data_IF_872200315330
#
_entry.id   IF_872200315330
#
_cell.length_a   1.000
_cell.length_b   1.000
_cell.length_c   1.000
_cell.angle_alpha   90.00
_cell.angle_beta   90.00
_cell.angle_gamma   90.00
#
_symmetry.space_group_name_H-M   'P 1'
#
loop_
_entity.id
_entity.type
_entity.pdbx_description
1 polymer ?
#
# COMPACT_ATOMS: atom_id res chain seq x y z
N UNK A 1 1.49 -10.62 -24.03
CA UNK A 1 2.18 -9.74 -23.53
C UNK A 1 2.67 -9.53 -22.09
N UNK A 2 3.77 -9.37 -22.31
CA UNK A 2 4.33 -9.51 -20.87
C UNK A 2 4.92 -7.97 -20.47
N UNK A 3 4.21 -8.00 -19.19
CA UNK A 3 4.53 -6.21 -18.87
C UNK A 3 5.90 -6.12 -18.52
N UNK A 4 6.46 -4.84 -19.27
CA UNK A 4 7.76 -4.78 -18.25
C UNK A 4 8.03 -4.42 -16.76
N UNK A 5 9.12 -4.31 -16.38
CA UNK A 5 9.30 -4.54 -14.72
C UNK A 5 8.68 -3.09 -14.23
N UNK A 6 9.34 -2.04 -14.93
CA UNK A 6 8.44 -0.64 -14.79
C UNK A 6 6.95 -0.80 -14.67
N UNK A 7 6.38 -0.98 -15.73
CA UNK A 7 5.07 -1.21 -15.83
C UNK A 7 4.42 -2.12 -14.65
N UNK A 8 4.72 -3.39 -14.23
CA UNK A 8 4.53 -3.65 -12.59
C UNK A 8 4.62 -2.71 -11.89
N UNK A 9 5.80 -2.24 -11.87
CA UNK A 9 5.49 -1.49 -10.70
C UNK A 9 4.92 -0.42 -10.51
N UNK A 10 4.45 0.17 -11.31
CA UNK A 10 3.80 1.45 -11.78
C UNK A 10 2.03 0.90 -11.28
N UNK A 11 1.44 -0.26 -11.58
CA UNK A 11 0.47 -1.11 -11.61
C UNK A 11 0.26 -1.16 -10.23
N UNK A 12 1.33 -2.05 -9.30
CA UNK A 12 1.60 -2.49 -7.82
C UNK A 12 1.36 -1.07 -7.13
N UNK A 13 2.00 -0.27 -7.40
CA UNK A 13 1.62 1.41 -6.66
C UNK A 13 0.88 1.69 -6.71
N UNK A 14 -0.39 1.72 -8.08
CA UNK A 14 -1.74 1.93 -8.05
C UNK A 14 -2.66 1.18 -6.85
N UNK A 15 -2.44 0.13 -7.43
CA UNK A 15 -3.10 -0.95 -6.79
C UNK A 15 -2.77 -0.79 -4.98
N UNK A 16 -1.24 -0.23 -4.55
CA UNK A 16 -1.83 -0.34 -2.90
C UNK A 16 -2.33 1.27 -2.77
N UNK A 17 -2.38 2.41 -3.22
CA UNK A 17 -2.76 3.64 -3.20
C UNK A 17 -4.19 3.04 -3.01
N UNK A 18 -5.34 2.59 -3.78
CA UNK A 18 -6.33 2.48 -4.03
C UNK A 18 -6.78 1.16 -2.69
N UNK A 19 -6.08 0.91 -2.36
CA UNK A 19 -6.20 -0.35 -1.35
C UNK A 19 -5.80 0.01 -0.08
N UNK A 20 -4.95 1.24 0.30
CA UNK A 20 -4.67 2.27 1.10
C UNK A 20 -5.98 3.09 1.67
N UNK A 21 -6.71 3.81 0.29
CA UNK A 21 -8.26 4.29 0.53
C UNK A 21 -9.10 3.60 0.58
N UNK A 22 -9.25 2.78 0.22
CA UNK A 22 -10.60 1.74 0.39
C UNK A 22 -10.33 1.25 2.16
N UNK A 23 -9.00 1.28 2.58
CA UNK A 23 -8.87 0.83 4.23
C UNK A 23 -9.02 1.67 4.75
N UNK A 24 -9.20 2.84 4.26
CA UNK A 24 -9.34 4.57 4.77
C UNK A 24 -10.55 4.56 4.88
N UNK A 25 -11.09 4.67 4.41
CA UNK A 25 -12.85 4.67 3.96
C UNK A 25 -13.54 4.29 4.58
N UNK A 26 -13.49 2.30 4.68
CA UNK A 26 -14.31 1.77 5.21
C UNK A 26 -13.71 1.20 6.52
N UNK A 27 -12.65 1.54 7.21
CA UNK A 27 -12.25 1.30 8.69
C UNK A 27 -11.60 -0.20 8.30
N UNK A 28 -12.19 -1.28 7.41
CA UNK A 28 -11.13 -2.62 6.96
C UNK A 28 -10.49 -3.02 6.38
N UNK A 29 -9.85 -4.46 6.43
CA UNK A 29 -8.83 -4.70 5.38
C UNK A 29 -9.29 -4.62 4.49
N UNK A 30 -8.27 -4.52 3.46
CA UNK A 30 -8.45 -4.27 1.65
C UNK A 30 -7.47 -4.89 1.34
N UNK A 31 -7.42 -5.86 0.62
CA UNK A 31 -7.04 -6.98 -0.07
C UNK A 31 -6.90 -6.88 -1.89
N UNK A 32 -5.98 -6.76 -2.92
CA UNK A 32 -6.09 -7.45 -4.21
C UNK A 32 -4.65 -8.13 -4.09
N UNK A 33 -5.15 -8.88 -5.44
CA UNK A 33 -3.56 -9.89 -6.31
C UNK A 33 -3.93 -9.31 -7.39
N UNK A 34 -2.61 -9.37 -7.66
CA UNK A 34 -1.96 -8.47 -9.71
C UNK A 34 -0.83 -9.96 -9.37
N UNK A 35 -1.42 -10.95 -10.31
CA UNK A 35 -0.12 -12.23 -10.92
C UNK A 35 -0.01 -12.96 -9.48
N UNK A 36 1.66 -12.82 -9.56
CA UNK A 36 1.84 -13.42 -8.10
C UNK A 36 1.93 -12.70 -7.01
N UNK A 37 1.43 -11.43 -7.24
CA UNK A 37 1.52 -10.92 -5.75
C UNK A 37 0.14 -10.53 -5.55
N UNK A 38 0.31 -10.39 -3.73
CA UNK A 38 -1.16 -10.02 -3.45
C UNK A 38 -0.69 -8.89 -2.36
N UNK A 39 -1.50 -7.94 -2.36
CA UNK A 39 -1.48 -7.06 -1.31
C UNK A 39 -2.11 -7.00 -0.61
N UNK A 40 -1.98 -6.57 0.34
CA UNK A 40 -3.10 -6.47 1.78
C UNK A 40 -2.66 -5.06 2.47
N UNK A 41 -4.39 -4.25 2.58
CA UNK A 41 -4.11 -2.83 3.56
C UNK A 41 -4.64 -2.86 4.90
N UNK A 42 -4.47 -3.04 5.90
CA UNK A 42 -5.10 -2.90 7.05
C UNK A 42 -4.99 -1.55 7.60
N UNK A 43 -5.96 -1.00 8.09
CA UNK A 43 -6.46 0.09 9.18
C UNK A 43 -6.35 -0.38 10.02
N UNK A 44 -5.72 0.37 11.16
CA UNK A 44 -5.16 0.21 12.48
C UNK A 44 -5.48 1.90 12.69
N UNK A 45 -5.97 1.48 14.37
CA UNK A 45 -5.84 3.10 15.13
C UNK A 45 -5.15 3.84 14.89
N UNK A 46 -3.60 3.23 14.70
CA UNK A 46 -2.27 4.55 14.67
C UNK A 46 -2.03 4.27 13.04
N UNK A 47 -2.75 4.06 12.15
CA UNK A 47 -2.18 3.77 10.84
C UNK A 47 -2.95 2.87 9.42
N UNK A 48 -2.29 3.07 8.83
CA UNK A 48 -2.40 1.84 7.55
C UNK A 48 -1.35 0.93 7.47
N UNK A 49 -1.24 -0.48 7.69
CA UNK A 49 -0.46 -1.40 7.30
C UNK A 49 -0.59 -1.87 5.91
N UNK A 50 0.68 -1.59 5.06
CA UNK A 50 0.66 -2.82 3.58
C UNK A 50 1.14 -3.69 3.80
N UNK A 51 0.90 -4.98 3.48
CA UNK A 51 1.96 -6.06 3.18
C UNK A 51 1.56 -6.20 1.92
N UNK A 52 2.91 -6.83 1.13
CA UNK A 52 3.48 -7.24 0.17
C UNK A 52 3.71 -8.48 0.29
N UNK A 53 3.20 -9.55 -0.70
CA UNK A 53 3.05 -11.19 -0.63
C UNK A 53 3.56 -11.49 -2.16
N UNK A 54 4.62 -12.53 -2.54
CA UNK A 54 4.59 -13.10 -3.41
C UNK A 54 4.74 -14.48 -3.14
N UNK A 55 3.62 -15.25 -3.41
CA UNK A 55 3.75 -16.91 -3.72
C UNK A 55 3.38 -17.86 -2.52
N UNK A 56 2.90 -16.61 -1.38
CA UNK A 56 2.67 -16.38 -0.14
C UNK A 56 3.57 -16.26 0.95
N UNK A 57 5.20 -15.89 0.43
CA UNK A 57 5.63 -15.28 1.38
C UNK A 57 5.70 -13.90 1.37
N UNK A 58 6.08 -13.33 2.66
CA UNK A 58 6.34 -11.72 2.70
C UNK A 58 7.23 -10.98 2.17
N UNK A 59 6.88 -10.33 1.01
CA UNK A 59 8.35 -9.96 0.73
C UNK A 59 8.11 -8.30 1.28
N UNK A 60 7.18 -7.69 1.65
CA UNK A 60 7.69 -6.05 2.30
C UNK A 60 6.56 -5.88 2.92
N UNK A 61 6.67 -4.79 4.07
CA UNK A 61 5.48 -3.97 5.06
C UNK A 61 5.94 -2.44 5.35
N UNK A 62 5.09 -2.16 4.63
CA UNK A 62 5.07 -0.44 4.75
C UNK A 62 4.13 0.30 6.04
N UNK A 63 4.54 0.58 6.94
CA UNK A 63 3.46 1.28 7.69
C UNK A 63 3.23 2.59 7.07
N UNK A 64 1.93 3.34 6.83
CA UNK A 64 1.38 4.87 6.60
C UNK A 64 0.63 5.11 8.03
N UNK A 65 1.01 6.40 8.46
CA UNK A 65 0.44 6.81 9.62
C UNK A 65 -1.13 7.78 8.97
N UNK A 66 -2.22 7.13 9.68
CA UNK A 66 -3.33 7.38 9.78
C UNK A 66 -3.08 8.98 9.91
N UNK A 67 -3.13 9.78 9.70
CA UNK A 67 -3.45 10.98 10.35
C UNK A 67 -4.79 11.37 11.16
N UNK A 68 -4.66 11.12 12.20
CA UNK A 68 -6.00 11.16 12.75
C UNK A 68 -6.78 12.73 12.85
N UNK A 69 -6.07 13.49 11.92
CA UNK A 69 -6.68 14.72 11.50
C UNK A 69 -6.72 15.81 10.24
N UNK A 70 -6.42 14.62 9.14
CA UNK A 70 -6.36 14.84 7.85
C UNK A 70 -5.10 15.96 7.36
N UNK A 71 -4.00 15.84 7.83
CA UNK A 71 -2.68 16.56 7.35
C UNK A 71 -2.07 15.11 6.72
N UNK A 72 -1.93 15.22 5.48
CA UNK A 72 -0.76 14.62 4.94
C UNK A 72 0.28 14.94 4.68
N UNK A 73 1.01 14.93 5.83
CA UNK A 73 2.59 15.01 5.98
C UNK A 73 3.18 14.12 5.04
N UNK A 74 3.36 14.82 3.55
CA UNK A 74 4.52 14.59 2.37
C UNK A 74 5.70 15.46 3.15
N UNK A 75 6.23 15.52 4.15
CA UNK A 75 7.72 16.08 4.51
C UNK A 75 8.10 15.53 3.18
N UNK A 76 8.50 16.43 2.27
CA UNK A 76 9.82 16.40 1.00
C UNK A 76 10.70 17.28 1.97
N UNK A 77 11.31 16.45 2.81
CA UNK A 77 12.42 17.49 3.62
C UNK A 77 14.05 16.78 3.05
N UNK A 78 14.80 16.86 2.19
CA UNK A 78 15.90 16.63 1.78
C UNK A 78 16.55 17.51 2.60
N UNK A 79 17.34 17.31 3.81
CA UNK A 79 18.42 17.88 4.09
C UNK A 79 19.26 17.17 4.71
N UNK A 80 21.03 16.95 4.47
CA UNK A 80 21.74 16.16 4.71
C UNK A 80 22.28 16.18 6.21
#
# INVERSE_FOLDING_TARGET
MMLSQSQVQSQLNALVMDLVQESRANRRVAEASFGRYRVTAVCRINGIRVQLFEGGSLLDVAWRQADPDGAIDIAGGVNP
#
